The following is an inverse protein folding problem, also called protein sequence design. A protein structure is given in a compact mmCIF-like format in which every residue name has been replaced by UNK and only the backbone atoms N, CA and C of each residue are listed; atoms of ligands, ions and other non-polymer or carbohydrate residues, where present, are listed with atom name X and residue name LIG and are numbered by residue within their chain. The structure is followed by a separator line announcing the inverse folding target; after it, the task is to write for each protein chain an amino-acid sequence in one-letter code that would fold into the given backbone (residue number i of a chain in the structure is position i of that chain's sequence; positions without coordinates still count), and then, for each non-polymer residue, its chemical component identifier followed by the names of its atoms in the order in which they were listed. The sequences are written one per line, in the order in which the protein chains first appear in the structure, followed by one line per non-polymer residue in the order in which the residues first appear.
data_IF_216279034966
#
_entry.id   IF_216279034966
#
_cell.length_a   1.000
_cell.length_b   1.000
_cell.length_c   1.000
_cell.angle_alpha   90.00
_cell.angle_beta   90.00
_cell.angle_gamma   90.00
#
_symmetry.space_group_name_H-M   'P 1'
#
loop_
_entity.id
_entity.type
_entity.pdbx_description
1 polymer ?
#
# COMPACT_ATOMS: atom_id res chain seq x y z
N UNK A 1 -33.31 -16.16 7.80
CA UNK A 1 -33.68 -14.87 7.08
C UNK A 1 -31.85 -14.67 6.68
N UNK A 2 -31.50 -15.31 5.47
CA UNK A 2 -29.99 -15.01 4.99
C UNK A 2 -30.57 -13.17 5.01
N UNK A 3 -28.77 -13.09 5.39
CA UNK A 3 -28.02 -11.87 5.04
C UNK A 3 -27.31 -12.41 4.12
N UNK A 4 -28.31 -12.05 2.98
CA UNK A 4 -27.50 -11.63 1.68
C UNK A 4 -26.62 -10.01 2.20
N UNK A 5 -25.69 -10.17 1.86
CA UNK A 5 -24.66 -9.34 2.10
C UNK A 5 -24.54 -9.22 0.77
N UNK A 6 -25.07 -7.97 0.39
CA UNK A 6 -24.71 -7.33 -0.76
C UNK A 6 -23.65 -7.09 -1.26
N UNK A 7 -22.74 -7.63 -2.62
CA UNK A 7 -22.18 -7.48 -3.26
C UNK A 7 -21.39 -6.43 -2.86
N UNK A 8 -20.61 -5.91 -1.98
CA UNK A 8 -19.81 -4.83 -1.99
C UNK A 8 -19.61 -4.10 -3.69
N UNK A 9 -20.09 -3.36 -4.05
CA UNK A 9 -19.65 -2.51 -5.37
C UNK A 9 -18.43 -1.81 -5.39
N UNK A 10 -17.47 -2.62 -5.66
CA UNK A 10 -16.11 -1.87 -5.38
C UNK A 10 -15.27 -2.07 -7.12
N UNK A 11 -15.24 -1.45 -7.90
CA UNK A 11 -14.66 -2.08 -9.14
C UNK A 11 -12.84 -1.91 -9.27
N UNK A 12 -12.78 -2.87 -9.57
CA UNK A 12 -11.37 -3.64 -9.71
C UNK A 12 -10.73 -2.90 -11.31
N UNK A 13 -9.49 -1.98 -11.06
CA UNK A 13 -8.43 -1.65 -11.95
C UNK A 13 -7.95 -2.54 -12.04
N UNK A 14 -7.50 -3.69 -12.96
CA UNK A 14 -6.30 -4.49 -13.80
C UNK A 14 -5.07 -3.62 -14.05
N UNK A 15 -4.18 -3.97 -13.25
CA UNK A 15 -2.52 -3.23 -13.95
C UNK A 15 -2.73 -3.42 -15.50
N UNK A 16 -2.19 -2.69 -16.53
CA UNK A 16 -1.71 -2.60 -17.57
C UNK A 16 -0.81 -2.29 -18.42
N UNK A 17 -0.58 -2.91 -19.31
CA UNK A 17 1.10 -2.52 -19.81
C UNK A 17 0.70 -0.89 -20.48
N UNK A 18 -0.27 -0.90 -21.01
CA UNK A 18 -0.40 0.50 -21.86
C UNK A 18 -0.87 1.89 -20.89
N UNK A 19 -0.48 1.24 -19.48
CA UNK A 19 -1.05 2.71 -18.65
C UNK A 19 -2.48 2.95 -18.73
N UNK A 20 -3.36 2.35 -18.86
CA UNK A 20 -5.10 3.08 -19.47
C UNK A 20 -5.25 2.74 -17.64
N UNK A 21 -4.98 1.92 -17.09
CA UNK A 21 -4.96 1.72 -15.37
C UNK A 21 -4.77 3.23 -14.69
N UNK A 22 -3.83 4.04 -15.15
CA UNK A 22 -3.34 4.96 -14.33
C UNK A 22 -4.57 6.48 -14.80
N UNK A 23 -5.30 6.42 -15.65
CA UNK A 23 -5.92 6.98 -16.47
C UNK A 23 -7.70 6.82 -15.42
N UNK A 24 -7.32 5.60 -15.56
CA UNK A 24 -8.96 4.93 -14.08
C UNK A 24 -8.77 5.29 -13.21
N UNK A 25 -7.84 4.91 -12.29
CA UNK A 25 -7.58 5.78 -11.13
C UNK A 25 -7.58 7.14 -10.95
N UNK A 26 -7.11 7.71 -11.65
CA UNK A 26 -6.94 9.11 -11.72
C UNK A 26 -8.71 9.47 -11.90
N UNK A 27 -9.86 9.25 -12.91
CA UNK A 27 -11.39 9.61 -12.47
C UNK A 27 -11.30 8.90 -11.52
N UNK A 28 -11.28 8.13 -10.86
CA UNK A 28 -11.79 7.31 -9.77
C UNK A 28 -11.71 8.71 -9.00
N UNK A 29 -10.53 8.95 -8.62
CA UNK A 29 -10.17 10.28 -7.28
C UNK A 29 -10.61 11.60 -7.63
N UNK A 30 -10.88 11.84 -9.20
CA UNK A 30 -11.58 13.13 -9.74
C UNK A 30 -12.99 13.15 -9.54
N UNK A 31 -13.64 11.70 -9.23
CA UNK A 31 -14.79 11.10 -9.15
C UNK A 31 -15.02 10.83 -7.36
N UNK A 32 -14.21 11.48 -6.66
CA UNK A 32 -14.70 11.35 -5.64
C UNK A 32 -14.20 9.84 -4.90
N UNK A 33 -14.31 8.81 -5.43
CA UNK A 33 -14.00 7.45 -4.82
C UNK A 33 -12.88 7.10 -4.32
N UNK A 34 -12.82 6.48 -3.20
CA UNK A 34 -12.04 5.58 -2.59
C UNK A 34 -11.37 4.80 -3.22
N UNK A 35 -9.78 4.73 -3.70
CA UNK A 35 -8.75 3.99 -4.05
C UNK A 35 -7.77 3.29 -2.87
N UNK A 36 -7.60 1.80 -2.92
CA UNK A 36 -7.44 0.90 -2.65
C UNK A 36 -6.17 0.45 -3.16
N UNK A 37 -4.82 0.49 -2.54
CA UNK A 37 -3.68 0.14 -3.23
C UNK A 37 -2.72 -0.70 -2.31
N UNK A 38 -2.13 -1.60 -2.37
CA UNK A 38 -0.94 -2.02 -1.73
C UNK A 38 -0.19 -1.05 -1.75
N UNK A 39 0.51 -1.41 -0.57
CA UNK A 39 1.87 0.14 -0.83
C UNK A 39 3.28 -1.02 -0.27
N UNK A 40 2.73 -2.62 -0.02
CA UNK A 40 4.00 -3.31 -0.28
C UNK A 40 4.36 -4.64 -1.06
N UNK A 41 4.03 -4.32 -2.42
CA UNK A 41 3.61 -5.26 -3.03
C UNK A 41 4.52 -4.60 -4.78
N UNK A 42 5.94 -4.98 -5.45
CA UNK A 42 6.37 -4.32 -5.82
C UNK A 42 5.97 -5.67 -7.26
N UNK A 43 5.45 -4.66 -8.70
CA UNK A 43 6.17 -5.22 -9.75
C UNK A 43 7.39 -5.15 -10.35
N UNK A 44 7.35 -5.92 -11.59
CA UNK A 44 8.63 -6.20 -12.18
C UNK A 44 8.68 -5.40 -12.99
N UNK A 45 9.87 -4.14 -12.90
CA UNK A 45 9.94 -3.07 -13.80
C UNK A 45 8.91 -1.89 -13.35
N UNK A 46 8.20 -1.65 -12.04
CA UNK A 46 7.68 -0.79 -12.02
C UNK A 46 9.18 0.31 -11.22
N UNK A 47 8.72 1.68 -10.94
CA UNK A 47 9.45 2.40 -10.23
C UNK A 47 9.11 2.34 -8.52
N UNK A 48 10.51 1.85 -7.84
CA UNK A 48 10.34 2.14 -6.61
C UNK A 48 10.65 2.83 -5.59
N UNK A 49 10.14 2.85 -4.49
CA UNK A 49 11.32 4.01 -3.41
C UNK A 49 11.84 3.00 -2.66
N UNK A 50 13.35 3.42 -1.81
CA UNK A 50 14.21 2.88 -0.90
C UNK A 50 13.67 3.28 0.39
N UNK A 51 13.81 2.46 1.08
CA UNK A 51 13.61 2.61 2.66
C UNK A 51 14.57 1.71 3.44
N UNK A 52 14.95 2.11 5.02
CA UNK A 52 15.13 1.17 5.91
C UNK A 52 13.83 0.86 6.56
N UNK A 53 13.77 -0.61 6.80
CA UNK A 53 12.43 -1.64 6.66
C UNK A 53 13.09 -2.41 7.73
N UNK A 54 12.57 -2.85 9.02
CA UNK A 54 13.27 -3.81 9.96
C UNK A 54 14.62 -4.07 9.37
N UNK A 55 15.66 -3.04 9.64
CA UNK A 55 17.45 -3.11 10.05
C UNK A 55 17.99 -3.17 8.31
N UNK A 56 16.90 -3.21 7.36
CA UNK A 56 17.63 -3.51 6.55
C UNK A 56 16.86 -2.43 4.85
N UNK A 57 17.78 -2.31 3.94
CA UNK A 57 17.01 -1.61 2.85
C UNK A 57 15.93 -2.34 1.91
N UNK A 58 14.61 -1.69 2.16
CA UNK A 58 13.60 -2.48 0.96
C UNK A 58 13.10 -1.43 0.25
N UNK A 59 12.84 -2.24 -0.94
CA UNK A 59 12.30 -1.38 -2.05
C UNK A 59 10.72 -1.44 -1.80
N UNK A 60 9.77 -0.59 -1.81
CA UNK A 60 8.31 -0.23 -2.03
C UNK A 60 7.71 0.30 -3.52
N UNK A 61 6.44 0.34 -3.76
CA UNK A 61 5.82 0.41 -5.21
C UNK A 61 5.73 2.36 -4.81
N UNK A 62 6.01 2.88 -5.81
CA UNK A 62 6.13 3.96 -5.84
C UNK A 62 4.68 4.72 -5.92
N UNK A 63 4.18 4.31 -7.06
CA UNK A 63 2.90 4.31 -7.47
C UNK A 63 2.07 5.03 -6.31
N UNK A 64 1.38 3.96 -5.34
CA UNK A 64 0.69 4.79 -4.41
C UNK A 64 1.01 6.46 -3.31
N UNK A 65 2.28 6.38 -3.31
CA UNK A 65 2.50 7.80 -2.62
C UNK A 65 2.59 9.02 -3.67
N UNK A 66 3.02 8.60 -4.74
CA UNK A 66 2.79 9.26 -6.20
C UNK A 66 1.89 10.01 -6.41
N UNK A 67 0.56 8.78 -7.08
CA UNK A 67 -0.80 9.43 -7.01
C UNK A 67 -0.92 10.20 -5.64
N UNK A 68 -1.93 9.61 -4.84
CA UNK A 68 -1.84 10.41 -3.67
C UNK A 68 -1.27 12.10 -3.59
N UNK A 69 0.12 12.07 -3.54
CA UNK A 69 0.69 13.53 -3.63
C UNK A 69 0.40 14.48 -4.64
N UNK A 70 0.55 13.63 -5.84
CA UNK A 70 -0.22 14.42 -7.78
C UNK A 70 -1.62 15.16 -7.51
N UNK A 71 -2.52 14.23 -6.86
CA UNK A 71 -3.91 14.43 -6.69
C UNK A 71 -4.05 15.03 -5.18
N UNK A 72 -3.29 15.31 -4.48
CA UNK A 72 -3.41 16.24 -3.08
C UNK A 72 -4.82 15.38 -2.46
N UNK A 73 -4.88 13.85 -2.33
CA UNK A 73 -5.39 13.19 -2.10
C UNK A 73 -5.76 13.19 -0.27
N UNK A 74 -6.51 13.01 0.67
CA UNK A 74 -5.78 12.33 1.77
C UNK A 74 -5.82 10.88 1.78
N UNK A 75 -4.70 10.32 2.61
CA UNK A 75 -4.22 8.86 2.84
C UNK A 75 -4.66 8.34 4.42
N UNK A 76 -4.94 7.65 4.27
CA UNK A 76 -5.23 6.29 5.53
C UNK A 76 -4.53 4.94 5.20
N UNK A 77 -3.84 4.32 6.31
CA UNK A 77 -2.90 3.66 5.95
C UNK A 77 -3.57 1.66 7.29
N UNK A 78 -4.96 1.27 6.55
CA UNK A 78 -5.44 0.44 6.80
C UNK A 78 -4.78 -0.93 7.34
N UNK A 79 -5.02 -1.31 8.66
CA UNK A 79 -4.63 -2.78 8.85
C UNK A 79 -4.98 -4.10 9.44
N UNK A 80 -5.46 -5.34 9.42
CA UNK A 80 -6.21 -6.04 9.93
C UNK A 80 -5.36 -7.06 10.11
N UNK A 81 -5.47 -7.07 11.60
CA UNK A 81 -4.46 -8.24 12.27
C UNK A 81 -6.15 -9.54 12.90
N UNK A 82 -5.72 -10.55 13.18
CA UNK A 82 -6.24 -11.92 13.80
C UNK A 82 -6.13 -11.51 14.68
N UNK A 83 -7.06 -11.41 15.79
CA UNK A 83 -7.22 -11.64 17.63
C UNK A 83 -7.57 -12.89 18.26
N UNK A 84 -8.14 -13.72 17.01
CA UNK A 84 -8.75 -15.62 17.39
C UNK A 84 -9.50 -16.32 16.42
N UNK A 85 -9.95 -17.38 16.91
CA UNK A 85 -10.71 -18.11 15.81
C UNK A 85 -11.79 -17.13 15.19
N UNK A 86 -11.77 -16.70 13.68
CA UNK A 86 -12.28 -16.01 12.87
C UNK A 86 -13.07 -14.64 14.09
N UNK A 87 -11.93 -14.05 14.49
CA UNK A 87 -12.18 -12.69 14.72
C UNK A 87 -10.50 -12.03 14.46
N UNK A 88 -11.57 -10.62 13.79
CA UNK A 88 -10.51 -9.89 13.00
C UNK A 88 -10.64 -8.26 13.96
N UNK A 89 -9.33 -8.16 14.02
CA UNK A 89 -9.35 -6.53 14.39
C UNK A 89 -9.10 -5.48 13.15
N UNK A 90 -9.77 -4.17 12.72
CA UNK A 90 -9.69 -3.60 11.62
C UNK A 90 -9.49 -2.10 12.30
N UNK A 91 -8.29 -1.47 11.64
CA UNK A 91 -7.94 -0.23 12.51
C UNK A 91 -6.83 0.37 11.53
N UNK A 92 -6.76 1.79 11.67
CA UNK A 92 -6.20 2.59 10.48
C UNK A 92 -5.18 3.25 11.06
N UNK A 93 -3.98 4.24 10.35
CA UNK A 93 -3.33 5.20 11.27
C UNK A 93 -4.28 6.24 10.94
N UNK A 94 -3.73 7.63 11.96
CA UNK A 94 -4.41 9.12 11.82
C UNK A 94 -4.23 9.18 10.30
N UNK A 95 -5.30 9.68 9.85
CA UNK A 95 -5.39 10.43 8.55
C UNK A 95 -4.38 10.98 8.39
N UNK A 96 -3.43 11.10 7.01
CA UNK A 96 -2.40 12.11 6.13
C UNK A 96 -3.10 13.19 5.44
N UNK A 97 -3.06 14.12 6.01
CA UNK A 97 -3.35 15.46 5.38
C UNK A 97 -3.83 15.41 3.41
N UNK A 98 -4.33 16.22 2.90
CA UNK A 98 -4.50 16.32 1.59
C UNK A 98 -3.43 17.41 1.56
N UNK A 99 -2.93 17.49 0.48
CA UNK A 99 -1.18 18.20 0.04
C UNK A 99 -0.28 17.96 1.00
N UNK A 100 -0.33 16.91 1.45
CA UNK A 100 1.11 16.45 2.13
C UNK A 100 1.77 15.57 0.87
N UNK A 101 3.55 16.04 1.18
CA UNK A 101 4.45 16.00 0.04
C UNK A 101 4.72 13.97 0.08
N UNK A 102 4.65 13.71 -1.17
CA UNK A 102 5.04 12.29 -1.40
C UNK A 102 6.06 11.24 -0.33
N UNK A 103 7.24 12.24 -0.31
CA UNK A 103 8.32 11.88 0.73
C UNK A 103 7.93 11.64 2.20
N UNK A 104 6.89 12.37 2.42
CA UNK A 104 6.28 12.63 3.52
C UNK A 104 5.28 11.32 3.82
N UNK A 105 4.37 11.48 3.01
CA UNK A 105 3.14 10.27 2.94
C UNK A 105 3.86 8.75 2.89
N UNK A 106 5.22 8.57 2.56
CA UNK A 106 6.15 7.19 1.98
C UNK A 106 6.96 7.14 3.32
N UNK A 107 7.37 8.12 3.81
CA UNK A 107 8.15 7.86 5.19
C UNK A 107 6.89 7.55 6.57
N UNK A 108 5.77 8.05 6.59
CA UNK A 108 4.64 7.90 7.67
C UNK A 108 4.67 6.06 7.04
N UNK A 109 4.39 5.87 6.01
CA UNK A 109 3.74 4.51 5.53
C UNK A 109 4.72 3.14 5.94
N UNK A 110 6.06 3.44 5.86
CA UNK A 110 7.18 2.87 5.98
C UNK A 110 7.36 2.84 7.65
N UNK A 111 6.86 3.81 8.56
CA UNK A 111 7.19 3.40 9.98
C UNK A 111 6.13 2.85 10.64
N UNK A 112 4.71 3.06 10.29
CA UNK A 112 3.33 2.37 10.45
C UNK A 112 3.49 0.90 10.45
N UNK A 113 3.84 0.67 9.38
CA UNK A 113 3.70 -0.56 8.35
C UNK A 113 5.11 -1.16 9.15
N UNK A 114 6.33 -1.09 9.50
CA UNK A 114 7.03 -1.26 10.62
C UNK A 114 6.90 -1.64 11.74
N UNK A 115 6.41 -0.29 12.18
CA UNK A 115 5.92 -0.48 13.57
C UNK A 115 4.52 -1.92 13.91
N UNK A 116 3.96 -2.29 12.69
CA UNK A 116 2.68 -3.09 12.47
C UNK A 116 3.37 -4.89 12.22
N UNK A 117 4.66 -4.93 11.49
CA UNK A 117 4.71 -5.74 11.42
C UNK A 117 5.85 -6.40 12.77
N UNK A 118 6.50 -5.42 13.26
CA UNK A 118 7.16 -5.65 14.82
C UNK A 118 5.98 -6.43 15.94
N UNK A 119 5.10 -5.66 16.14
CA UNK A 119 4.26 -5.85 16.69
C UNK A 119 3.63 -7.71 16.59
N UNK A 120 2.97 -7.73 15.02
CA UNK A 120 2.76 -8.99 14.90
C UNK A 120 3.05 -9.55 13.46
N UNK A 121 4.93 -10.45 14.12
CA UNK A 121 5.74 -10.58 12.75
C UNK A 121 5.03 -11.89 12.12
N UNK A 122 3.87 -12.56 12.52
CA UNK A 122 3.86 -13.92 12.15
C UNK A 122 2.55 -13.42 10.98
N UNK A 123 1.85 -12.38 11.38
CA UNK A 123 0.82 -11.76 10.44
C UNK A 123 0.82 -11.49 8.95
N UNK A 124 2.74 -11.18 8.99
CA UNK A 124 2.96 -10.41 7.50
C UNK A 124 3.13 -11.22 6.48
N UNK A 125 1.97 -11.68 5.74
CA UNK A 125 2.39 -12.64 4.81
C UNK A 125 3.31 -12.70 3.67
N UNK A 126 4.66 -12.26 3.97
CA UNK A 126 4.85 -12.24 2.82
C UNK A 126 5.70 -13.28 2.16
N UNK A 127 5.56 -13.68 0.87
CA UNK A 127 5.79 -15.12 0.12
C UNK A 127 7.12 -14.86 -0.83
N UNK A 128 7.55 -13.59 -0.66
CA UNK A 128 8.87 -13.38 -1.73
C UNK A 128 10.16 -12.91 -0.79
N UNK A 129 11.23 -13.01 -1.40
CA UNK A 129 12.41 -12.25 -0.40
C UNK A 129 12.27 -10.81 -0.58
N UNK A 130 11.74 -9.82 0.61
CA UNK A 130 11.40 -8.18 0.32
C UNK A 130 12.50 -7.89 -0.37
N UNK A 131 13.78 -7.93 0.76
CA UNK A 131 15.29 -7.30 0.76
C UNK A 131 16.06 -7.57 -0.69
N UNK A 132 15.81 -8.70 -1.69
CA UNK A 132 16.96 -9.09 -2.40
C UNK A 132 17.28 -8.28 -3.62
N UNK A 133 16.35 -7.09 -3.73
CA UNK A 133 16.96 -5.80 -4.69
C UNK A 133 17.51 -4.63 -3.97
N UNK A 134 17.59 -4.92 -3.09
CA UNK A 134 17.98 -3.87 -2.51
C UNK A 134 19.94 -3.53 -2.09
N UNK A 135 20.51 -5.31 -2.06
CA UNK A 135 22.06 -5.08 -3.39
C UNK A 135 22.43 -4.28 -4.18
N UNK A 136 23.55 -3.44 -3.77
CA UNK A 136 23.80 -3.01 -5.14
C UNK A 136 24.93 -3.50 -5.67
N UNK A 137 24.98 -5.22 -5.12
CA UNK A 137 26.47 -5.93 -5.54
C UNK A 137 25.91 -7.44 -6.53
N UNK A 138 24.61 -6.93 -6.51
CA UNK A 138 23.59 -8.09 -7.05
C UNK A 138 24.09 -7.91 -8.87
N UNK A 139 24.47 -7.15 -9.40
CA UNK A 139 24.71 -6.52 -11.24
C UNK A 139 26.31 -7.47 -11.17
N UNK A 140 26.52 -8.64 -11.24
CA UNK A 140 27.72 -9.29 -12.10
C UNK A 140 27.13 -10.17 -12.20
#
# INVERSE_FOLDING_TARGET
MENELSPASFNMIPLSKDMSHVFKMNNALMDGEVLCMHGDRNLPGSRVYTADFLGAPAEFPAGPFALAAAHKVPVCIPFVIRTGPMKYSFFGSDQIPPGTSRDEIFKRYVQEFEAIVKKYPLQWFNYYDFWQHADPTSDR
#
